data_IF_507239384268
#
_entry.id   IF_507239384268
#
_cell.length_a   1.000
_cell.length_b   1.000
_cell.length_c   1.000
_cell.angle_alpha   90.00
_cell.angle_beta   90.00
_cell.angle_gamma   90.00
#
_symmetry.space_group_name_H-M   'P 1'
#
loop_
_entity.id
_entity.type
_entity.pdbx_description
1 polymer ?
#
# COMPACT_ATOMS: atom_id res chain seq x y z
N UNK A 1 3.24 9.05 3.57
CA UNK A 1 4.24 8.25 2.37
C UNK A 1 3.40 8.18 1.61
N UNK A 2 4.13 8.38 0.26
CA UNK A 2 3.32 7.84 -1.40
C UNK A 2 3.03 7.10 -1.78
N UNK A 3 2.24 6.27 -2.24
CA UNK A 3 1.63 5.45 -2.65
C UNK A 3 3.28 4.81 -3.47
N UNK A 4 3.38 5.55 -4.80
CA UNK A 4 4.01 6.01 -5.67
C UNK A 4 5.97 4.78 -5.57
N UNK A 5 6.40 5.48 -4.13
CA UNK A 5 7.41 5.21 -3.54
C UNK A 5 7.01 3.78 -2.99
N UNK A 6 5.85 3.39 -2.77
CA UNK A 6 5.71 1.79 -2.19
C UNK A 6 5.74 0.86 -3.74
N UNK A 7 5.28 0.87 -4.26
CA UNK A 7 5.36 0.72 -6.17
C UNK A 7 6.73 0.51 -6.67
N UNK A 8 7.78 1.29 -6.41
CA UNK A 8 9.15 1.09 -6.47
C UNK A 8 10.13 0.00 -5.64
N UNK A 9 9.48 -0.11 -4.81
CA UNK A 9 10.21 -0.76 -3.53
C UNK A 9 10.02 -2.77 -4.12
N UNK A 10 11.14 -3.09 -3.67
CA UNK A 10 11.26 -4.38 -3.70
C UNK A 10 10.16 -5.36 -3.01
N UNK A 11 9.49 -6.76 -3.50
CA UNK A 11 8.59 -6.99 -2.48
C UNK A 11 9.61 -8.02 -1.33
N UNK A 12 10.86 -8.37 -1.20
CA UNK A 12 11.39 -8.49 0.00
C UNK A 12 11.23 -7.25 1.03
N UNK A 13 11.68 -5.96 0.73
CA UNK A 13 11.63 -4.65 1.33
C UNK A 13 10.21 -4.58 1.86
N UNK A 14 9.03 -4.91 1.00
CA UNK A 14 8.11 -4.69 1.74
C UNK A 14 7.41 -5.84 2.94
N UNK A 15 8.04 -7.03 2.16
CA UNK A 15 7.25 -7.80 3.10
C UNK A 15 8.00 -7.89 4.35
N UNK A 16 9.28 -7.29 4.38
CA UNK A 16 10.03 -7.25 5.68
C UNK A 16 9.44 -5.51 6.50
N UNK A 17 8.63 -4.43 5.81
CA UNK A 17 8.27 -3.89 6.42
C UNK A 17 6.70 -3.93 6.62
N UNK A 18 6.09 -4.62 5.60
CA UNK A 18 4.68 -5.14 6.38
C UNK A 18 4.76 -6.12 8.12
N UNK A 19 5.91 -6.73 8.23
CA UNK A 19 6.14 -7.83 9.20
C UNK A 19 6.68 -6.54 10.13
N UNK A 20 7.16 -5.46 9.74
CA UNK A 20 7.79 -4.52 10.97
C UNK A 20 6.92 -4.09 11.82
N UNK A 21 5.70 -3.78 10.31
CA UNK A 21 4.56 -2.79 11.49
C UNK A 21 3.25 -4.28 11.54
N UNK A 22 3.54 -5.26 11.90
CA UNK A 22 2.71 -6.21 13.20
C UNK A 22 1.75 -7.45 11.73
N UNK A 23 2.13 -7.47 10.61
CA UNK A 23 1.68 -8.64 9.59
C UNK A 23 2.04 -9.46 9.86
N UNK A 24 0.73 -10.55 9.48
CA UNK A 24 1.39 -11.75 10.02
C UNK A 24 0.78 -12.78 8.60
N UNK A 25 1.26 -14.03 8.39
CA UNK A 25 0.79 -14.79 6.94
C UNK A 25 0.94 -14.36 5.88
N UNK A 26 2.00 -13.04 5.55
CA UNK A 26 2.00 -12.23 4.47
C UNK A 26 3.80 -13.14 2.98
N UNK A 27 3.58 -13.83 3.97
CA UNK A 27 4.83 -14.77 2.75
C UNK A 27 4.84 -15.24 1.43
N UNK A 28 3.29 -15.57 1.34
CA UNK A 28 2.89 -15.68 -0.29
C UNK A 28 2.17 -14.24 -0.50
N UNK A 29 2.15 -13.54 0.21
CA UNK A 29 1.08 -12.16 -0.44
C UNK A 29 1.65 -11.62 -1.64
N UNK A 30 0.82 -11.12 -2.62
CA UNK A 30 1.17 -10.60 -3.40
C UNK A 30 1.76 -9.13 -3.54
N UNK A 31 2.28 -8.12 -3.89
CA UNK A 31 2.83 -6.89 -3.78
C UNK A 31 1.87 -6.10 -3.37
N UNK A 32 0.95 -6.14 -4.24
CA UNK A 32 -0.49 -5.12 -3.73
C UNK A 32 -0.80 -5.21 -2.53
N UNK A 33 -1.04 -6.46 -2.15
CA UNK A 33 -1.79 -7.02 -1.01
C UNK A 33 -0.23 -6.30 0.39
N UNK A 34 0.48 -6.10 -0.13
CA UNK A 34 1.64 -6.06 0.79
C UNK A 34 1.92 -4.56 1.12
N UNK A 35 1.85 -3.77 0.18
CA UNK A 35 1.51 -2.23 0.03
C UNK A 35 0.18 -1.41 0.63
N UNK A 36 -1.25 -2.63 0.32
CA UNK A 36 -2.74 -2.18 0.80
C UNK A 36 -2.24 -1.91 3.06
N UNK A 37 -1.20 -3.19 3.30
CA UNK A 37 -1.24 -3.43 4.61
C UNK A 37 -0.43 -2.71 5.17
N UNK A 38 1.08 -2.38 4.08
CA UNK A 38 1.63 -1.28 4.82
C UNK A 38 0.99 0.24 5.05
N UNK A 39 0.31 0.57 3.90
CA UNK A 39 -0.84 2.01 4.03
C UNK A 39 -1.61 1.86 4.77
N UNK A 40 -2.28 0.68 5.28
CA UNK A 40 -3.66 1.06 5.95
C UNK A 40 -2.89 1.23 7.96
N UNK A 41 -1.67 0.56 7.87
CA UNK A 41 -0.96 0.09 9.15
C UNK A 41 -0.39 1.52 9.50
N UNK A 42 -0.23 2.31 8.66
CA UNK A 42 0.56 3.77 8.77
C UNK A 42 -0.69 4.93 8.43
N UNK A 43 -1.75 4.87 7.83
CA UNK A 43 -2.99 5.85 8.19
C UNK A 43 -3.74 5.20 9.51
N UNK A 44 -3.99 4.08 10.06
CA UNK A 44 -4.16 4.06 11.53
C UNK A 44 -3.38 4.53 12.59
N UNK A 45 -1.63 4.44 12.46
CA UNK A 45 -1.01 5.42 13.35
C UNK A 45 -0.64 7.21 13.10
N UNK A 46 -2.08 7.61 12.49
CA UNK A 46 -2.19 9.19 12.14
C UNK A 46 -1.35 9.55 10.90
N UNK A 47 -0.59 8.63 10.27
CA UNK A 47 0.94 9.34 9.21
C UNK A 47 -0.11 9.26 7.81
N UNK A 48 0.15 10.42 7.39
CA UNK A 48 -0.49 10.94 5.90
C UNK A 48 0.11 9.81 4.96
N UNK A 49 -1.04 9.53 4.30
CA UNK A 49 -1.13 8.40 3.35
C UNK A 49 -1.79 9.55 1.75
N UNK A 50 -0.12 9.62 1.03
CA UNK A 50 -0.60 10.13 -0.54
C UNK A 50 -0.63 8.87 -1.41
N UNK A 51 -2.09 9.13 -2.25
CA UNK A 51 -1.75 8.54 -3.61
C UNK A 51 -1.72 8.95 -4.62
N UNK A 52 -1.17 8.98 -5.65
CA UNK A 52 -1.33 9.76 -7.09
C UNK A 52 -1.90 8.81 -8.21
N UNK A 53 -2.05 9.77 -9.16
CA UNK A 53 -3.05 8.34 -10.23
C UNK A 53 -3.78 9.18 -10.96
N UNK A 54 -3.83 9.11 -12.41
CA UNK A 54 -5.00 9.53 -13.41
C UNK A 54 -6.25 9.79 -13.33
N UNK A 55 -7.28 10.51 -13.21
CA UNK A 55 -8.45 10.04 -13.25
C UNK A 55 -8.94 9.41 -14.28
N UNK A 56 -9.82 8.78 -14.24
CA UNK A 56 -11.02 8.23 -14.96
C UNK A 56 -12.02 7.85 -14.79
N UNK A 57 -12.76 8.35 -15.42
CA UNK A 57 -14.44 8.57 -14.87
C UNK A 57 -15.37 8.20 -15.71
N UNK A 58 -16.04 6.81 -14.80
CA UNK A 58 -17.06 5.78 -15.99
C UNK A 58 -18.17 6.06 -15.78
N UNK A 59 -19.00 5.45 -16.83
CA UNK A 59 -20.55 5.83 -17.38
C UNK A 59 -21.25 6.50 -15.93
N UNK A 60 -20.85 5.82 -14.64
CA UNK A 60 -21.93 5.98 -13.72
C UNK A 60 -21.52 6.94 -12.76
N UNK A 61 -20.74 8.00 -13.12
CA UNK A 61 -20.14 9.31 -12.80
C UNK A 61 -18.75 9.03 -11.54
N UNK A 62 -18.62 8.34 -11.49
CA UNK A 62 -17.52 7.34 -10.46
C UNK A 62 -16.11 7.39 -11.35
N UNK A 63 -14.59 7.93 -10.63
CA UNK A 63 -13.55 7.66 -10.41
C UNK A 63 -12.29 8.21 -10.06
#
# INVERSE_FOLDING_TARGET
MKLSELKKSSPEELLELAQSLGAENISRAKKQTLIFIILKAKAANNEEVIGDGTLDILQDGYG
#
